data_IF_305357517761
#
_entry.id   IF_305357517761
#
_cell.length_a   1.000
_cell.length_b   1.000
_cell.length_c   1.000
_cell.angle_alpha   90.00
_cell.angle_beta   90.00
_cell.angle_gamma   90.00
#
_symmetry.space_group_name_H-M   'P 1'
#
loop_
_entity.id
_entity.type
_entity.pdbx_description
1 polymer ?
#
# COMPACT_ATOMS: atom_id res chain seq x y z
N UNK A 1 -45.16 -6.15 19.62
CA UNK A 1 -43.75 -6.85 18.85
C UNK A 1 -43.76 -6.07 17.48
N UNK A 2 -44.39 -6.18 16.59
CA UNK A 2 -44.39 -5.53 14.86
C UNK A 2 -43.54 -3.97 15.34
N UNK A 3 -43.95 -3.23 15.90
CA UNK A 3 -43.22 -1.94 16.06
C UNK A 3 -41.78 -1.94 16.70
N UNK A 4 -41.69 -2.85 17.58
CA UNK A 4 -40.33 -2.76 18.12
C UNK A 4 -39.30 -2.94 17.27
N UNK A 5 -39.57 -4.14 16.40
CA UNK A 5 -38.85 -5.04 15.04
C UNK A 5 -38.30 -3.73 13.85
N UNK A 6 -39.43 -2.79 13.89
CA UNK A 6 -39.06 -1.87 12.90
C UNK A 6 -38.35 -0.73 13.29
N UNK A 7 -38.60 -0.27 14.22
CA UNK A 7 -37.13 0.76 15.38
C UNK A 7 -36.10 -0.07 14.84
N UNK A 8 -35.44 -1.58 15.47
CA UNK A 8 -34.50 -1.98 15.41
C UNK A 8 -34.10 -1.88 14.47
N UNK A 9 -34.72 -2.57 12.95
CA UNK A 9 -34.18 -2.21 11.92
C UNK A 9 -34.44 -1.04 11.40
N UNK A 10 -34.86 0.19 11.66
CA UNK A 10 -34.16 1.34 11.38
C UNK A 10 -32.72 2.30 12.33
N UNK A 11 -32.70 1.47 13.10
CA UNK A 11 -31.17 1.56 14.04
C UNK A 11 -30.16 1.01 13.32
N UNK A 12 -30.70 -0.48 12.59
CA UNK A 12 -29.66 -0.93 11.61
C UNK A 12 -29.13 -0.45 10.41
N UNK A 13 -30.36 0.23 9.92
CA UNK A 13 -29.91 0.83 8.51
C UNK A 13 -28.96 2.38 8.79
N UNK A 14 -29.62 2.61 9.81
CA UNK A 14 -28.71 4.23 9.97
C UNK A 14 -26.93 3.60 10.57
N UNK A 15 -27.11 2.55 11.32
CA UNK A 15 -25.42 2.51 11.62
C UNK A 15 -24.70 2.00 10.17
N UNK A 16 -25.61 1.27 9.26
CA UNK A 16 -25.21 0.97 8.05
C UNK A 16 -24.38 2.03 6.86
N UNK A 17 -25.69 3.10 6.84
CA UNK A 17 -25.00 4.27 6.53
C UNK A 17 -24.02 5.44 6.95
N UNK A 18 -23.79 5.55 8.03
CA UNK A 18 -22.63 6.23 8.95
C UNK A 18 -21.60 5.00 8.81
N UNK A 19 -21.35 3.57 8.07
CA UNK A 19 -19.88 3.21 8.64
C UNK A 19 -20.06 3.11 6.61
N UNK A 20 -20.30 3.28 5.85
CA UNK A 20 -20.52 3.74 4.34
C UNK A 20 -19.80 4.90 4.09
N UNK A 21 -20.00 6.20 4.97
CA UNK A 21 -19.72 7.49 5.16
C UNK A 21 -18.11 7.64 6.00
N UNK A 22 -17.58 7.14 6.21
CA UNK A 22 -16.35 7.16 6.86
C UNK A 22 -15.25 6.16 5.81
N UNK A 23 -14.98 6.50 5.27
CA UNK A 23 -13.39 6.24 4.23
C UNK A 23 -11.95 6.75 5.57
N UNK A 24 -11.27 5.55 6.43
CA UNK A 24 -10.24 6.55 6.44
C UNK A 24 -9.24 6.90 5.56
N UNK A 25 -9.45 6.60 4.21
CA UNK A 25 -8.35 7.23 3.40
C UNK A 25 -8.56 8.35 2.51
N UNK A 26 -9.87 8.71 3.21
CA UNK A 26 -10.76 10.02 2.72
C UNK A 26 -10.50 11.34 3.48
N UNK A 27 -9.42 12.46 3.40
CA UNK A 27 -9.63 13.37 4.04
C UNK A 27 -11.18 13.90 4.02
N UNK A 28 -11.72 14.45 4.62
CA UNK A 28 -13.19 14.67 4.93
C UNK A 28 -13.30 15.87 4.13
N UNK A 29 -11.77 17.38 4.67
CA UNK A 29 -12.14 18.21 3.91
C UNK A 29 -11.57 18.55 2.29
N UNK A 30 -11.22 17.23 1.55
CA UNK A 30 -10.27 17.27 0.47
C UNK A 30 -11.33 16.55 -0.73
N UNK A 31 -12.32 16.12 -0.39
CA UNK A 31 -12.94 14.95 -0.93
C UNK A 31 -13.42 15.96 -2.56
N UNK A 32 -13.96 16.97 -2.66
CA UNK A 32 -13.88 17.48 -3.81
C UNK A 32 -12.88 17.92 -4.62
N UNK A 33 -11.82 18.70 -4.20
CA UNK A 33 -10.56 18.61 -4.97
C UNK A 33 -10.14 17.13 -5.37
N UNK A 34 -10.09 15.87 -4.50
CA UNK A 34 -9.81 14.33 -5.31
C UNK A 34 -10.82 13.86 -5.96
N UNK A 35 -12.24 14.22 -5.53
CA UNK A 35 -13.39 14.00 -6.80
C UNK A 35 -12.64 14.92 -8.20
N UNK A 36 -12.55 16.05 -8.21
CA UNK A 36 -12.30 16.65 -9.50
C UNK A 36 -11.26 16.17 -10.15
N UNK A 37 -9.94 16.08 -9.00
CA UNK A 37 -8.87 15.38 -9.79
C UNK A 37 -9.08 14.34 -10.34
N UNK A 38 -9.38 13.27 -10.23
CA UNK A 38 -9.31 11.96 -9.99
C UNK A 38 -10.74 12.12 -11.66
N UNK A 39 -11.50 12.73 -11.44
CA UNK A 39 -12.07 12.68 -13.04
C UNK A 39 -11.72 13.42 -13.75
N UNK A 40 -11.28 14.04 -13.84
CA UNK A 40 -9.95 14.77 -15.04
C UNK A 40 -8.92 13.98 -15.50
N UNK A 41 -8.15 13.12 -14.67
CA UNK A 41 -7.77 12.00 -15.36
C UNK A 41 -8.40 10.86 -15.86
N UNK A 42 -9.75 10.30 -15.23
CA UNK A 42 -10.09 9.62 -15.17
C UNK A 42 -10.94 9.08 -16.62
N UNK A 43 -11.37 10.55 -16.71
CA UNK A 43 -11.85 11.07 -18.52
C UNK A 43 -11.53 10.62 -19.48
N UNK A 44 -10.27 10.97 -19.24
CA UNK A 44 -9.36 11.01 -20.45
C UNK A 44 -8.36 9.51 -20.56
N UNK A 45 -8.76 8.99 -20.11
CA UNK A 45 -8.35 7.45 -20.14
C UNK A 45 -9.28 6.73 -20.93
N UNK A 46 -8.42 5.93 -21.74
CA UNK A 46 -8.32 5.13 -22.58
C UNK A 46 -9.44 3.86 -21.52
N UNK A 47 -9.81 2.94 -21.85
CA UNK A 47 -10.14 1.44 -21.40
C UNK A 47 -8.80 0.88 -21.40
N UNK A 48 -7.82 0.70 -21.94
CA UNK A 48 -6.34 0.04 -22.00
C UNK A 48 -5.48 0.87 -20.65
N UNK A 49 -5.59 1.99 -20.44
CA UNK A 49 -5.08 2.89 -19.80
C UNK A 49 -5.74 2.85 -18.47
N UNK A 50 -7.03 2.44 -18.05
CA UNK A 50 -7.87 2.14 -16.80
C UNK A 50 -7.13 0.86 -16.35
N UNK A 51 -7.56 -0.29 -17.13
CA UNK A 51 -7.14 -1.39 -16.79
C UNK A 51 -5.66 -1.61 -16.31
N UNK A 52 -4.19 -0.95 -16.91
CA UNK A 52 -3.41 -0.40 -16.67
C UNK A 52 -3.19 -0.30 -15.33
N UNK A 53 -4.11 0.38 -14.99
CA UNK A 53 -3.96 1.39 -13.31
C UNK A 53 -3.97 0.34 -12.65
N UNK A 54 -5.08 -0.83 -13.03
CA UNK A 54 -4.75 -1.69 -12.11
C UNK A 54 -3.74 -3.02 -11.77
N UNK A 55 -2.87 -3.13 -12.54
CA UNK A 55 -1.71 -3.42 -12.28
C UNK A 55 -0.45 -3.19 -11.00
N UNK A 56 0.19 -3.95 -10.53
CA UNK A 56 1.25 -3.53 -9.67
C UNK A 56 2.29 -3.82 -10.20
N UNK A 57 3.55 -3.88 -10.53
CA UNK A 57 4.61 -4.95 -11.25
C UNK A 57 6.18 -4.96 -9.92
N UNK A 58 6.23 -6.09 -9.87
CA UNK A 58 7.09 -6.51 -9.04
C UNK A 58 8.80 -6.21 -9.84
N UNK A 59 9.60 -5.95 -8.78
CA UNK A 59 10.92 -5.12 -9.44
C UNK A 59 12.02 -5.08 -8.24
N UNK A 60 12.81 -5.50 -8.44
CA UNK A 60 13.80 -5.87 -7.61
C UNK A 60 15.41 -4.47 -8.39
N UNK A 61 15.61 -3.44 -7.10
CA UNK A 61 16.11 -2.89 -7.29
C UNK A 61 17.80 -3.00 -8.02
N UNK A 62 18.42 -3.99 -7.86
CA UNK A 62 19.50 -4.61 -8.20
C UNK A 62 19.24 -5.62 -9.50
N UNK A 63 17.93 -5.33 -10.28
CA UNK A 63 17.51 -6.65 -11.93
C UNK A 63 18.48 -5.66 -12.55
N UNK A 64 18.56 -6.46 -13.77
CA UNK A 64 19.86 -5.98 -15.06
C UNK A 64 18.86 -5.01 -15.55
N UNK A 65 19.50 -4.66 -16.43
CA UNK A 65 18.94 -3.18 -17.06
C UNK A 65 17.64 -3.53 -18.16
N UNK A 66 18.07 -4.75 -18.88
CA UNK A 66 16.62 -5.00 -19.71
C UNK A 66 15.79 -5.29 -19.13
N UNK A 67 15.32 -5.75 -17.83
CA UNK A 67 13.97 -5.88 -17.14
C UNK A 67 13.44 -4.31 -16.65
N UNK A 68 15.02 -3.57 -15.78
CA UNK A 68 14.26 -1.93 -15.98
C UNK A 68 13.55 -1.43 -17.06
N UNK A 69 14.10 -1.64 -18.37
CA UNK A 69 13.72 -1.34 -19.43
C UNK A 69 12.58 -1.76 -19.59
N UNK A 70 11.64 -2.68 -19.23
CA UNK A 70 10.40 -3.43 -19.80
C UNK A 70 9.85 -3.11 -19.08
N UNK A 71 10.29 -2.65 -17.46
CA UNK A 71 8.90 -1.88 -16.82
C UNK A 71 8.74 -0.69 -17.02
N UNK A 72 9.96 0.37 -17.41
CA UNK A 72 9.86 1.49 -17.92
C UNK A 72 8.74 1.55 -19.20
N UNK A 73 8.99 0.37 -20.24
CA UNK A 73 7.84 0.49 -21.03
C UNK A 73 6.76 0.16 -20.63
N UNK A 74 6.59 -0.76 -19.76
CA UNK A 74 4.83 -0.82 -19.09
C UNK A 74 4.84 -0.06 -18.51
N UNK A 75 5.80 1.62 -17.93
CA UNK A 75 5.07 2.70 -17.23
C UNK A 75 4.61 3.81 -18.55
N UNK A 76 5.17 3.39 -19.56
CA UNK A 76 5.05 4.33 -20.73
C UNK A 76 3.80 3.92 -21.53
N UNK A 77 3.74 2.87 -21.71
CA UNK A 77 3.21 2.42 -22.88
C UNK A 77 1.63 1.30 -22.45
N UNK A 78 1.54 1.09 -21.22
CA UNK A 78 0.66 0.36 -20.81
C UNK A 78 -0.01 1.17 -19.33
N UNK A 79 0.57 1.86 -19.24
CA UNK A 79 0.05 2.80 -18.26
C UNK A 79 0.10 2.17 -16.61
N UNK A 80 0.39 1.09 -16.19
CA UNK A 80 0.75 0.54 -14.75
C UNK A 80 0.22 1.72 -13.94
N UNK A 81 -0.24 0.95 -12.74
CA UNK A 81 -0.50 1.36 -11.86
C UNK A 81 -0.42 1.44 -10.36
N UNK A 82 1.04 0.94 -10.03
CA UNK A 82 2.19 0.61 -9.27
C UNK A 82 2.79 -0.18 -9.70
N UNK A 83 4.49 -0.01 -8.67
CA UNK A 83 5.23 -0.92 -8.65
C UNK A 83 5.60 -1.56 -6.99
N UNK A 84 6.14 -2.69 -6.77
CA UNK A 84 6.34 -3.41 -5.57
C UNK A 84 7.79 -3.69 -6.10
N UNK A 85 8.22 -2.96 -4.79
CA UNK A 85 9.80 -3.26 -4.46
C UNK A 85 10.27 -4.46 -3.77
N UNK A 86 10.75 -5.54 -3.88
CA UNK A 86 10.88 -6.88 -3.89
C UNK A 86 11.94 -7.44 -3.10
N UNK A 87 13.17 -6.67 -3.81
CA UNK A 87 14.51 -6.91 -3.26
C UNK A 87 15.61 -5.78 -3.23
N UNK A 88 16.99 -5.56 -3.35
CA UNK A 88 18.43 -4.83 -3.52
C UNK A 88 18.60 -3.38 -2.28
N UNK A 89 19.40 -2.49 -2.87
CA UNK A 89 19.84 -1.68 -1.98
C UNK A 89 18.99 -0.95 -1.73
N UNK A 90 18.99 0.41 -0.67
CA UNK A 90 17.97 0.99 0.04
C UNK A 90 18.31 2.77 -1.27
N UNK A 91 19.23 2.88 -1.29
CA UNK A 91 19.98 4.15 -2.46
C UNK A 91 19.29 3.90 -3.91
N UNK A 92 19.41 2.32 -4.56
CA UNK A 92 19.11 1.78 -5.93
C UNK A 92 17.81 2.30 -5.87
N UNK A 93 17.39 1.59 -5.19
CA UNK A 93 15.82 1.56 -4.98
C UNK A 93 15.04 3.25 -5.20
N UNK A 94 15.51 3.70 -4.47
CA UNK A 94 15.43 5.30 -4.09
C UNK A 94 15.42 6.32 -5.90
N UNK A 95 16.15 5.70 -6.01
CA UNK A 95 16.90 6.34 -7.49
C UNK A 95 16.16 5.72 -8.66
N UNK A 96 15.26 4.80 -8.54
CA UNK A 96 14.67 3.80 -9.36
C UNK A 96 13.24 4.33 -9.28
N UNK A 97 12.57 4.44 -7.90
CA UNK A 97 11.63 5.39 -7.45
C UNK A 97 11.29 6.16 -8.71
N UNK A 98 12.00 7.20 -8.24
CA UNK A 98 12.18 8.58 -8.80
C UNK A 98 12.13 8.54 -10.60
N UNK A 99 13.13 7.62 -10.89
CA UNK A 99 12.84 7.33 -12.05
C UNK A 99 11.84 7.01 -12.45
N UNK A 100 11.45 6.24 -12.40
CA UNK A 100 9.64 5.64 -12.88
C UNK A 100 8.66 6.86 -12.22
N UNK A 101 8.58 7.29 -11.16
CA UNK A 101 7.84 8.28 -11.25
C UNK A 101 7.85 9.32 -12.17
N UNK A 102 9.33 9.76 -12.67
CA UNK A 102 9.29 10.88 -13.45
C UNK A 102 9.09 10.41 -14.75
N UNK A 103 8.60 9.18 -15.17
CA UNK A 103 8.16 8.86 -16.31
C UNK A 103 6.66 8.33 -16.36
N UNK A 104 6.20 8.11 -15.88
CA UNK A 104 4.37 8.03 -15.54
C UNK A 104 3.85 9.33 -15.90
N UNK A 105 2.58 9.04 -16.46
CA UNK A 105 1.42 10.21 -16.49
C UNK A 105 0.76 10.90 -15.40
N UNK A 106 0.54 9.30 -14.81
CA UNK A 106 -0.05 9.43 -13.76
C UNK A 106 0.71 8.99 -12.34
N UNK A 107 0.68 9.71 -11.12
CA UNK A 107 1.92 8.88 -10.29
C UNK A 107 1.42 7.48 -9.88
N UNK A 108 2.66 7.10 -9.60
CA UNK A 108 2.51 5.41 -9.73
C UNK A 108 2.39 5.57 -8.20
N UNK A 109 1.73 4.18 -7.45
CA UNK A 109 1.85 3.44 -6.14
C UNK A 109 2.78 3.29 -6.23
N UNK A 110 3.37 3.19 -4.93
CA UNK A 110 4.76 2.36 -4.77
C UNK A 110 4.90 1.69 -3.45
N UNK A 111 4.83 0.07 -3.36
CA UNK A 111 4.58 -0.86 -2.44
C UNK A 111 6.05 -1.49 -2.17
N UNK A 112 5.76 -2.06 -0.75
CA UNK A 112 6.44 -3.14 -0.71
C UNK A 112 6.12 -3.81 0.74
N UNK A 113 6.52 -5.40 0.92
CA UNK A 113 6.27 -6.06 1.89
C UNK A 113 7.77 -5.65 3.00
N UNK A 114 7.19 -5.32 3.79
CA UNK A 114 8.43 -5.05 5.16
C UNK A 114 7.45 -5.28 6.48
N UNK A 115 7.25 -6.29 6.78
CA UNK A 115 6.36 -6.97 7.58
C UNK A 115 7.43 -6.41 9.26
N UNK A 116 9.07 -6.58 9.07
CA UNK A 116 10.15 -6.57 9.62
C UNK A 116 10.93 -5.45 9.80
N UNK A 117 10.36 -4.46 9.11
CA UNK A 117 10.66 -3.27 8.27
C UNK A 117 11.77 -3.51 7.16
N UNK A 118 12.33 -2.13 6.59
CA UNK A 118 12.93 -2.31 5.09
C UNK A 118 13.90 -3.86 5.04
N UNK A 119 14.22 -4.35 5.98
CA UNK A 119 15.25 -5.31 5.76
C UNK A 119 14.62 -6.45 5.31
N UNK A 120 13.35 -7.02 5.43
CA UNK A 120 12.67 -8.00 4.82
C UNK A 120 12.88 -7.72 2.88
N UNK A 121 13.24 -6.45 2.52
CA UNK A 121 13.18 -6.58 1.18
C UNK A 121 14.85 -5.68 1.19
N UNK A 122 15.26 -4.87 1.67
CA UNK A 122 16.48 -4.18 1.01
C UNK A 122 18.05 -4.23 2.02
N UNK A 123 18.83 -4.45 1.39
CA UNK A 123 20.18 -5.07 2.12
C UNK A 123 20.78 -3.46 2.95
N UNK A 124 21.62 -3.66 4.26
CA UNK A 124 22.03 -2.69 4.56
C UNK A 124 21.37 -1.43 5.27
N UNK A 125 19.88 -1.80 6.01
CA UNK A 125 18.69 -1.52 6.76
C UNK A 125 18.74 -2.56 7.73
N UNK A 126 17.68 -1.05 8.60
CA UNK A 126 17.25 -2.39 9.94
C UNK A 126 16.51 -3.16 10.25
N UNK A 127 16.71 -4.17 10.78
CA UNK A 127 15.80 -5.03 10.47
C UNK A 127 15.21 -5.63 12.33
N UNK A 128 13.91 -4.99 12.73
CA UNK A 128 13.50 -5.25 13.31
C UNK A 128 12.81 -6.74 13.45
N UNK A 129 12.24 -7.09 15.22
CA UNK A 129 11.73 -8.73 15.39
C UNK A 129 10.74 -9.04 14.44
N UNK A 130 10.69 -10.37 14.12
CA UNK A 130 9.69 -10.94 13.22
C UNK A 130 8.57 -10.72 14.39
N UNK A 131 7.21 -11.05 13.66
CA UNK A 131 5.89 -10.45 14.05
C UNK A 131 5.68 -11.98 15.49
N UNK A 132 6.22 -13.14 14.90
CA UNK A 132 5.80 -13.85 16.26
C UNK A 132 6.53 -12.96 17.55
N UNK A 133 7.96 -12.70 17.44
CA UNK A 133 8.47 -12.17 18.23
C UNK A 133 7.60 -11.32 19.44
N UNK A 134 6.98 -10.25 18.06
CA UNK A 134 6.75 -8.72 18.67
C UNK A 134 5.44 -9.48 19.56
N UNK A 135 4.61 -10.67 19.62
CA UNK A 135 3.13 -11.28 19.29
C UNK A 135 3.74 -11.33 20.97
N UNK A 136 5.21 -11.55 21.33
CA UNK A 136 5.59 -11.83 22.93
C UNK A 136 5.44 -10.84 24.05
N UNK A 137 5.34 -9.72 23.31
CA UNK A 137 5.09 -8.61 24.04
C UNK A 137 4.79 -8.15 24.64
N UNK A 138 4.33 -8.23 25.69
CA UNK A 138 3.15 -7.45 26.49
C UNK A 138 3.01 -5.79 26.72
N UNK A 139 4.08 -5.11 26.08
CA UNK A 139 3.93 -3.46 26.40
C UNK A 139 3.13 -3.14 24.83
N UNK A 140 1.75 -3.27 24.62
CA UNK A 140 0.87 -2.21 23.17
C UNK A 140 2.30 -1.20 23.02
N UNK A 141 2.79 -0.52 23.90
CA UNK A 141 3.35 0.74 23.41
C UNK A 141 4.81 0.42 22.61
N UNK A 142 5.59 -0.32 23.23
CA UNK A 142 6.85 -0.93 22.50
C UNK A 142 6.22 -1.37 20.80
N UNK A 143 5.22 -2.16 20.68
CA UNK A 143 5.04 -2.55 19.16
C UNK A 143 4.50 -1.12 18.50
N UNK A 144 3.59 -0.28 18.82
CA UNK A 144 3.25 0.93 18.51
C UNK A 144 4.43 1.71 18.01
N UNK A 145 5.54 2.04 18.82
CA UNK A 145 6.72 2.40 18.48
C UNK A 145 7.19 1.70 17.00
N UNK A 146 7.56 0.62 17.29
CA UNK A 146 7.94 -0.04 16.71
C UNK A 146 7.19 -0.20 15.05
N UNK A 147 5.86 0.07 14.60
CA UNK A 147 4.96 0.13 13.48
C UNK A 147 5.30 1.61 13.00
N UNK A 148 5.38 2.50 14.17
CA UNK A 148 5.58 4.21 13.71
C UNK A 148 7.08 4.19 13.02
N UNK A 149 8.58 3.51 13.67
CA UNK A 149 9.65 3.68 13.34
C UNK A 149 9.35 3.06 11.42
N UNK A 150 9.18 1.84 11.37
CA UNK A 150 8.42 0.94 10.35
C UNK A 150 7.91 2.01 9.22
N UNK A 151 6.96 2.42 9.42
CA UNK A 151 6.03 3.50 8.55
C UNK A 151 7.24 4.76 8.31
N UNK A 152 7.55 4.96 9.37
CA UNK A 152 8.56 6.49 9.09
C UNK A 152 9.64 6.29 8.29
N UNK A 153 10.50 4.94 8.04
CA UNK A 153 11.53 4.40 7.32
C UNK A 153 10.76 3.66 5.82
N UNK A 154 9.67 3.37 5.38
CA UNK A 154 9.03 3.05 4.37
C UNK A 154 8.68 4.64 3.69
N UNK A 155 8.13 5.48 4.58
CA UNK A 155 7.81 6.74 4.13
C UNK A 155 8.94 7.55 3.17
N UNK A 156 10.00 7.65 4.26
CA UNK A 156 11.68 8.09 4.10
C UNK A 156 11.95 7.63 2.45
N UNK A 157 11.73 6.21 1.85
CA UNK A 157 12.12 5.63 0.31
C UNK A 157 10.98 5.80 -0.57
N UNK A 158 10.24 6.69 0.34
CA UNK A 158 9.11 6.68 -1.17
C UNK A 158 7.84 5.75 -1.17
N UNK A 159 7.82 4.80 -0.43
CA UNK A 159 6.95 3.89 -0.46
C UNK A 159 5.52 4.34 -0.07
N UNK A 160 4.01 4.22 -0.59
CA UNK A 160 3.12 4.32 -0.38
C UNK A 160 2.54 3.29 0.30
N UNK A 161 2.76 2.05 -0.14
CA UNK A 161 2.10 1.10 0.69
C UNK A 161 3.16 0.04 1.33
N UNK A 162 2.74 -0.44 2.06
CA UNK A 162 3.58 -1.63 2.97
C UNK A 162 2.44 -2.58 3.40
N UNK A 163 2.62 -3.71 2.44
CA UNK A 163 1.39 -5.00 2.27
C UNK A 163 2.08 -5.52 3.65
N UNK A 164 2.01 -5.47 4.88
CA UNK A 164 2.15 -6.03 6.48
C UNK A 164 0.83 -5.18 7.27
N UNK A 165 0.66 -5.73 8.34
CA UNK A 165 1.13 -6.87 9.14
C UNK A 165 0.44 -8.69 8.36
N UNK A 166 0.84 -9.30 8.13
CA UNK A 166 0.35 -10.62 7.59
C UNK A 166 -0.80 -10.68 8.66
N UNK A 167 -2.27 -10.90 8.55
CA UNK A 167 -3.08 -10.90 9.07
C UNK A 167 -4.31 -12.40 9.39
N UNK A 168 -3.37 -13.34 9.21
CA UNK A 168 -3.65 -15.22 9.00
C UNK A 168 -3.53 -15.45 10.70
N UNK A 169 -4.17 -15.85 11.36
CA UNK A 169 -4.31 -16.44 12.78
C UNK A 169 -3.34 -17.72 12.85
N UNK A 170 -2.87 -18.03 13.83
CA UNK A 170 -1.87 -18.70 14.33
C UNK A 170 -2.81 -19.88 15.01
N UNK A 171 -3.66 -20.74 13.95
CA UNK A 171 -4.69 -22.05 14.81
C UNK A 171 -4.44 -22.89 14.11
N UNK A 172 -3.48 -23.37 13.75
CA UNK A 172 -2.50 -24.47 12.99
C UNK A 172 -0.92 -24.67 13.49
N UNK A 173 -0.61 -25.44 14.93
CA UNK A 173 0.41 -25.55 15.45
C UNK A 173 1.54 -26.09 14.13
N UNK A 174 1.18 -26.71 13.13
CA UNK A 174 2.13 -27.03 12.07
C UNK A 174 2.70 -26.08 11.12
N UNK A 175 1.85 -24.59 11.11
CA UNK A 175 1.95 -23.53 10.24
C UNK A 175 3.73 -23.15 10.94
N UNK A 176 4.61 -23.02 9.73
CA UNK A 176 5.71 -22.82 9.67
C UNK A 176 6.26 -21.24 10.70
#
# INVERSE_FOLDING_TARGET
MKKSIAALLLLFSSVAVLAQQFNPLLVQNDRENQRVWVGSIYSNMSLQEKVGQLFMVDIYSSDPKEKKDKVKDLIQNQYIGGIIFSKGGPKQQVQLNNEFQALSRTPLIMAMDAEWGLAMRLDSTFAYPWNMTLGAISDNKIIQKIGKRIGEHTKRIGMHINFAPVVDININPANP
#
